data_IF_190448876793
#
_entry.id   IF_190448876793
#
_cell.length_a   1.000
_cell.length_b   1.000
_cell.length_c   1.000
_cell.angle_alpha   90.00
_cell.angle_beta   90.00
_cell.angle_gamma   90.00
#
_symmetry.space_group_name_H-M   'P 1'
#
loop_
_entity.id
_entity.type
_entity.pdbx_description
1 polymer ?
#
# COMPACT_ATOMS: atom_id res chain seq x y z
N UNK A 1 9.37 -23.59 13.33
CA UNK A 1 9.50 -22.26 12.98
C UNK A 1 9.96 -21.66 14.42
N UNK A 2 10.68 -21.16 14.75
CA UNK A 2 10.71 -20.31 16.31
C UNK A 2 9.85 -19.19 16.60
N UNK A 3 9.35 -19.25 17.23
CA UNK A 3 7.81 -18.82 17.90
C UNK A 3 8.78 -16.82 18.22
N UNK A 4 8.43 -16.04 17.35
CA UNK A 4 8.81 -14.56 16.91
C UNK A 4 7.73 -14.24 18.42
N UNK A 5 8.99 -13.74 19.42
CA UNK A 5 8.42 -12.88 20.88
C UNK A 5 7.88 -11.53 20.10
N UNK A 6 6.92 -11.27 20.03
CA UNK A 6 6.26 -9.74 19.93
C UNK A 6 6.11 -9.25 20.95
N UNK A 7 7.09 -9.50 22.03
CA UNK A 7 6.70 -9.12 23.22
C UNK A 7 6.35 -7.37 23.29
N UNK A 8 7.03 -6.57 22.28
CA UNK A 8 6.93 -5.19 22.34
C UNK A 8 6.38 -4.56 21.41
N UNK A 9 5.10 -5.02 20.30
CA UNK A 9 4.58 -4.47 19.31
C UNK A 9 3.07 -3.70 20.09
N UNK A 10 3.31 -2.10 19.64
CA UNK A 10 2.36 -1.13 20.45
C UNK A 10 1.17 -1.09 19.19
N UNK A 11 -0.06 -0.71 20.07
CA UNK A 11 -1.28 -0.87 19.49
C UNK A 11 -0.91 0.69 18.59
N UNK A 12 -0.24 1.38 18.82
CA UNK A 12 0.00 2.98 17.91
C UNK A 12 1.08 2.34 16.74
N UNK A 13 1.30 1.34 16.35
CA UNK A 13 2.08 1.09 15.34
C UNK A 13 1.12 0.34 14.27
N UNK A 14 0.15 -0.30 14.95
CA UNK A 14 -0.83 -1.29 14.04
C UNK A 14 -2.01 -0.21 13.86
N UNK A 15 -2.12 0.80 14.48
CA UNK A 15 -3.38 1.88 14.26
C UNK A 15 -2.15 2.45 12.88
N UNK A 16 -1.08 2.78 13.02
CA UNK A 16 -0.46 4.18 12.21
C UNK A 16 -0.16 3.16 10.74
N UNK A 17 -0.60 1.74 10.95
CA UNK A 17 -0.45 1.03 9.50
C UNK A 17 -1.87 0.81 8.93
N UNK A 18 -2.98 1.69 9.26
CA UNK A 18 -3.88 2.24 8.99
C UNK A 18 -3.47 3.62 7.83
N UNK A 19 -3.01 4.00 8.12
CA UNK A 19 -2.80 5.50 7.06
C UNK A 19 -2.51 4.55 5.36
N UNK A 20 -1.34 4.25 5.65
CA UNK A 20 -0.91 4.04 4.46
C UNK A 20 -2.49 3.60 3.60
N UNK A 21 -3.03 2.01 3.89
CA UNK A 21 -3.90 1.49 3.52
C UNK A 21 -5.12 2.58 2.99
N UNK A 22 -5.09 3.54 3.87
CA UNK A 22 -6.54 4.48 3.48
C UNK A 22 -5.65 5.69 2.74
N UNK A 23 -4.77 6.02 2.51
CA UNK A 23 -4.16 7.16 1.64
C UNK A 23 -4.28 6.33 0.34
N UNK A 24 -3.59 4.65 0.13
CA UNK A 24 -3.95 4.11 -1.16
C UNK A 24 -5.30 3.91 -2.00
N UNK A 25 -6.17 3.73 -0.15
CA UNK A 25 -7.13 3.08 -0.93
C UNK A 25 -7.56 4.17 -1.68
N UNK A 26 -8.14 5.32 -1.09
CA UNK A 26 -8.75 6.91 -1.41
C UNK A 26 -8.20 7.39 -3.11
N UNK A 27 -6.83 6.90 -3.01
CA UNK A 27 -6.21 7.18 -4.29
C UNK A 27 -6.40 6.43 -5.15
N UNK A 28 -6.56 4.96 -5.52
CA UNK A 28 -7.12 4.27 -6.30
C UNK A 28 -8.24 3.93 -6.54
N UNK A 29 -9.60 4.54 -5.53
CA UNK A 29 -10.84 5.12 -5.52
C UNK A 29 -10.98 6.00 -6.14
N UNK A 30 -10.65 7.08 -6.73
CA UNK A 30 -10.16 8.30 -7.34
C UNK A 30 -10.09 7.89 -8.58
N UNK A 31 -8.52 7.00 -8.77
CA UNK A 31 -8.60 6.68 -10.08
C UNK A 31 -9.80 5.32 -10.99
N UNK A 32 -9.88 4.74 -10.07
CA UNK A 32 -11.62 4.09 -10.43
C UNK A 32 -12.36 4.85 -11.13
N UNK A 33 -13.05 5.81 -10.55
CA UNK A 33 -14.10 6.61 -10.73
C UNK A 33 -14.05 7.32 -11.93
N UNK A 34 -12.44 7.62 -12.30
CA UNK A 34 -12.45 8.20 -13.85
C UNK A 34 -12.33 6.81 -14.94
N UNK A 35 -11.56 6.00 -14.86
CA UNK A 35 -11.06 4.65 -15.60
C UNK A 35 -12.17 3.66 -15.61
N UNK A 36 -13.27 3.88 -14.90
CA UNK A 36 -14.31 2.91 -15.00
C UNK A 36 -13.88 0.99 -15.87
N UNK A 37 -12.88 0.87 -15.76
CA UNK A 37 -12.20 -0.59 -15.78
C UNK A 37 -12.74 -1.84 -14.83
N UNK A 38 -13.12 -2.85 -14.82
CA UNK A 38 -13.77 -3.47 -13.96
C UNK A 38 -12.72 -4.21 -13.24
N UNK A 39 -11.58 -4.65 -13.72
CA UNK A 39 -10.33 -5.02 -13.32
C UNK A 39 -9.47 -4.68 -12.20
N UNK A 40 -9.61 -3.30 -12.91
CA UNK A 40 -8.72 -2.34 -12.17
C UNK A 40 -9.95 -2.06 -10.69
N UNK A 41 -10.57 -1.36 -10.76
CA UNK A 41 -11.95 -1.69 -9.72
C UNK A 41 -11.35 -2.87 -8.94
N UNK A 42 -11.76 -4.05 -9.47
CA UNK A 42 -11.65 -5.08 -8.56
C UNK A 42 -10.47 -5.66 -7.97
N UNK A 43 -9.28 -4.96 -8.30
CA UNK A 43 -7.36 -5.32 -7.83
C UNK A 43 -7.86 -4.77 -6.86
N UNK A 44 -8.16 -2.98 -7.08
CA UNK A 44 -8.15 -1.80 -5.91
C UNK A 44 -8.77 -2.09 -4.70
N UNK A 45 -10.21 -2.98 -4.95
CA UNK A 45 -11.06 -3.56 -4.02
C UNK A 45 -10.10 -4.45 -3.32
N UNK A 46 -9.62 -5.44 -4.06
CA UNK A 46 -8.63 -6.39 -3.20
C UNK A 46 -7.71 -5.96 -2.47
N UNK A 47 -6.60 -4.59 -3.51
CA UNK A 47 -5.69 -4.72 -2.58
C UNK A 47 -6.20 -3.91 -1.13
N UNK A 48 -7.18 -3.06 -1.12
CA UNK A 48 -7.74 -2.02 0.14
C UNK A 48 -8.23 -2.98 1.18
N UNK A 49 -8.79 -4.17 0.44
CA UNK A 49 -9.80 -4.77 1.57
C UNK A 49 -8.21 -5.93 2.15
N UNK A 50 -6.96 -6.18 1.37
CA UNK A 50 -5.92 -7.03 2.62
C UNK A 50 -5.60 -6.11 3.15
N UNK A 51 -5.28 -4.88 2.60
CA UNK A 51 -4.66 -3.92 3.56
C UNK A 51 -5.37 -3.58 4.93
N UNK A 52 -7.00 -3.30 5.11
CA UNK A 52 -7.14 -3.31 6.43
C UNK A 52 -7.01 -4.32 7.10
N UNK A 53 -7.60 -5.92 6.49
CA UNK A 53 -7.18 -7.31 6.94
C UNK A 53 -5.99 -7.23 7.52
N UNK A 54 -4.86 -6.52 7.25
CA UNK A 54 -3.76 -7.09 7.90
C UNK A 54 -3.42 -6.01 9.44
N UNK A 55 -4.21 -4.61 8.79
CA UNK A 55 -4.22 -3.76 9.94
C UNK A 55 -5.14 -4.18 10.91
N UNK A 56 -6.53 -5.14 11.13
CA UNK A 56 -6.72 -5.59 11.88
C UNK A 56 -6.12 -6.95 12.75
N UNK A 57 -5.50 -7.40 11.44
CA UNK A 57 -4.39 -8.89 12.04
C UNK A 57 -4.00 -8.19 12.79
N UNK A 58 -2.71 -6.85 12.63
CA UNK A 58 -1.87 -5.93 13.26
C UNK A 58 -2.37 -5.54 15.12
N UNK A 59 -3.75 -5.59 14.69
CA UNK A 59 -4.28 -4.63 16.26
C UNK A 59 -4.82 -6.19 17.26
N UNK A 60 -5.18 -7.13 16.85
CA UNK A 60 -5.30 -8.13 17.16
C UNK A 60 -4.10 -9.45 17.85
N UNK A 61 -2.85 -9.02 17.46
CA UNK A 61 -1.90 -9.47 17.68
C UNK A 61 -1.54 -8.61 19.21
N UNK A 62 -1.51 -7.08 18.68
CA UNK A 62 -1.34 -6.41 19.92
C UNK A 62 -1.59 -6.08 20.99
N UNK A 63 -3.56 -7.00 20.79
CA UNK A 63 -4.43 -6.57 22.21
C UNK A 63 -4.00 -8.21 22.69
N UNK A 64 -4.26 -9.17 21.80
CA UNK A 64 -4.34 -10.46 22.54
C UNK A 64 -3.24 -11.29 22.38
N UNK A 65 -1.91 -10.87 22.08
CA UNK A 65 -0.87 -11.66 21.60
C UNK A 65 -0.71 -13.13 21.07
N UNK A 66 -2.04 -12.92 20.31
CA UNK A 66 -2.36 -14.17 19.96
C UNK A 66 -2.18 -13.83 18.17
N UNK A 67 -1.00 -14.96 17.58
CA UNK A 67 -0.68 -14.87 15.93
C UNK A 67 -1.66 -16.05 15.58
N UNK A 68 -2.67 -15.41 14.78
CA UNK A 68 -3.86 -15.75 13.87
C UNK A 68 -2.84 -16.29 12.49
N UNK A 69 -1.76 -17.20 12.39
CA UNK A 69 -1.20 -17.08 11.16
C UNK A 69 -1.90 -17.28 10.15
N UNK A 70 -3.07 -18.23 10.18
CA UNK A 70 -3.82 -18.63 9.04
C UNK A 70 -4.67 -17.40 8.39
N UNK A 71 -4.90 -15.83 8.75
CA UNK A 71 -5.33 -14.60 8.46
C UNK A 71 -4.09 -14.20 7.72
N UNK A 72 -3.23 -14.21 8.08
CA UNK A 72 -1.97 -13.53 7.57
C UNK A 72 -1.45 -13.75 6.26
N UNK A 73 -1.62 -15.64 6.40
CA UNK A 73 -1.08 -16.23 5.20
C UNK A 73 -2.19 -15.85 3.97
N UNK A 74 -3.34 -15.57 3.91
CA UNK A 74 -4.35 -15.47 3.60
C UNK A 74 -4.42 -14.06 3.03
N UNK A 75 -3.57 -13.21 4.00
CA UNK A 75 -3.59 -11.27 2.93
C UNK A 75 -2.55 -11.49 2.62
N UNK A 76 -1.34 -12.29 2.41
CA UNK A 76 -0.23 -12.08 1.60
C UNK A 76 -0.28 -12.60 0.80
N UNK A 77 -1.55 -13.44 0.25
CA UNK A 77 -2.17 -13.84 -0.96
C UNK A 77 -2.69 -12.95 -2.16
N UNK A 78 -3.94 -12.18 -1.28
CA UNK A 78 -4.73 -11.48 -1.45
C UNK A 78 -4.33 -10.23 -2.18
N UNK A 79 -3.48 -9.47 -1.04
CA UNK A 79 -2.65 -8.54 -1.85
C UNK A 79 -2.23 -8.40 -3.29
N UNK A 80 -0.95 -9.29 -3.47
CA UNK A 80 -0.30 -9.42 -4.82
C UNK A 80 -1.64 -9.59 -6.10
N UNK A 81 -2.57 -10.75 -5.60
CA UNK A 81 -3.67 -10.90 -6.71
C UNK A 81 -4.20 -9.43 -7.20
N UNK A 82 -4.76 -8.64 -6.04
CA UNK A 82 -4.89 -7.31 -6.48
C UNK A 82 -3.83 -6.49 -7.50
N UNK A 83 -3.29 -6.35 -6.92
CA UNK A 83 -2.00 -5.58 -7.41
C UNK A 83 -1.69 -6.22 -9.20
N UNK A 84 -1.91 -7.15 -9.29
CA UNK A 84 -1.56 -8.30 -10.59
C UNK A 84 -2.87 -7.73 -11.45
N UNK A 85 -4.23 -7.59 -10.73
CA UNK A 85 -5.88 -7.38 -11.52
C UNK A 85 -5.86 -5.67 -11.76
N UNK A 86 -5.11 -4.76 -10.73
CA UNK A 86 -4.73 -2.78 -11.08
C UNK A 86 -3.83 -3.27 -12.31
N UNK A 87 -2.70 -4.00 -12.06
CA UNK A 87 -1.56 -3.86 -13.72
C UNK A 87 -2.23 -4.49 -14.81
N UNK A 88 -3.35 -5.52 -14.57
CA UNK A 88 -4.07 -5.87 -15.96
C UNK A 88 -5.10 -5.03 -16.08
N UNK A 89 -6.01 -4.71 -15.69
CA UNK A 89 -6.69 -3.33 -16.08
C UNK A 89 -6.28 -2.48 -16.38
N UNK A 90 -4.80 -1.88 -16.00
CA UNK A 90 -4.55 -0.37 -16.55
C UNK A 90 -4.19 -0.57 -18.16
N UNK A 91 -3.54 -2.27 -18.72
CA UNK A 91 -3.01 -2.64 -19.37
C UNK A 91 -4.10 -2.89 -20.62
N UNK A 92 -5.30 -3.26 -19.95
CA UNK A 92 -6.40 -3.47 -20.58
C UNK A 92 -6.89 -2.37 -21.48
N UNK A 93 -7.38 -1.09 -20.36
CA UNK A 93 -7.30 0.21 -20.58
C UNK A 93 -6.53 0.99 -20.80
N UNK A 94 -5.46 0.47 -21.19
CA UNK A 94 -4.19 1.82 -22.01
C UNK A 94 -4.92 2.80 -23.30
N UNK A 95 -5.78 2.03 -23.92
CA UNK A 95 -6.39 2.40 -25.25
C UNK A 95 -7.37 3.68 -24.85
N UNK A 96 -7.97 3.65 -23.76
CA UNK A 96 -8.62 4.92 -23.03
C UNK A 96 -8.22 5.89 -22.30
N UNK A 97 -6.51 6.06 -22.73
CA UNK A 97 -5.88 6.69 -21.48
C UNK A 97 -4.94 7.24 -22.57
N UNK A 98 -5.38 8.97 -22.70
CA UNK A 98 -4.38 9.84 -23.73
C UNK A 98 -2.95 9.44 -22.74
N UNK A 99 -2.17 8.67 -22.52
CA UNK A 99 -0.75 8.85 -22.26
C UNK A 99 0.31 9.60 -22.46
N UNK A 100 0.06 10.66 -23.60
CA UNK A 100 1.34 11.56 -23.85
C UNK A 100 0.49 12.66 -23.15
N UNK A 101 -0.56 13.09 -22.54
CA UNK A 101 -1.07 14.16 -21.87
C UNK A 101 -0.76 13.34 -20.13
N UNK A 102 -1.52 12.62 -20.30
CA UNK A 102 -1.11 11.83 -18.47
C UNK A 102 0.64 12.07 -18.52
N UNK A 103 1.24 11.84 -18.92
CA UNK A 103 2.81 11.50 -18.72
C UNK A 103 3.58 13.24 -18.75
N UNK A 104 2.90 13.89 -19.60
CA UNK A 104 2.81 15.56 -19.84
C UNK A 104 2.58 16.00 -17.71
N UNK A 105 1.33 15.65 -17.19
CA UNK A 105 1.26 16.11 -15.97
C UNK A 105 1.71 15.79 -15.09
N UNK A 106 2.54 14.04 -15.46
CA UNK A 106 2.81 13.70 -14.00
C UNK A 106 4.55 14.16 -13.73
N UNK A 107 5.27 13.83 -15.33
CA UNK A 107 6.76 15.37 -15.15
C UNK A 107 6.43 16.70 -14.74
N UNK A 108 5.06 17.11 -14.52
CA UNK A 108 5.30 18.50 -13.98
C UNK A 108 4.88 18.90 -12.14
N UNK A 109 5.45 20.04 -11.88
CA UNK A 109 5.42 20.34 -10.84
C UNK A 109 3.83 20.64 -9.87
N UNK A 110 3.20 20.18 -8.63
CA UNK A 110 3.96 19.06 -7.86
C UNK A 110 4.15 17.99 -8.05
N UNK A 111 3.32 17.40 -9.15
CA UNK A 111 3.11 15.76 -9.52
C UNK A 111 4.32 14.78 -9.43
N UNK A 112 4.92 15.71 -10.16
CA UNK A 112 6.33 15.08 -10.63
C UNK A 112 7.56 14.49 -8.98
N UNK A 113 6.75 15.34 -8.33
CA UNK A 113 7.69 15.26 -6.65
C UNK A 113 7.19 14.04 -6.19
N UNK A 114 5.84 14.05 -6.12
CA UNK A 114 5.55 13.67 -5.49
C UNK A 114 5.39 11.69 -5.45
N UNK A 115 5.11 11.46 -7.21
CA UNK A 115 5.55 10.31 -7.73
C UNK A 115 6.93 9.81 -7.26
N UNK A 116 7.79 10.77 -7.79
CA UNK A 116 9.23 10.50 -7.18
C UNK A 116 9.50 10.09 -5.61
N UNK A 117 8.92 10.57 -4.80
CA UNK A 117 9.16 10.09 -3.47
C UNK A 117 8.37 8.72 -3.49
N UNK A 118 6.94 8.77 -3.53
CA UNK A 118 6.44 7.19 -3.62
C UNK A 118 7.70 6.19 -4.82
N UNK A 119 8.30 6.33 -5.39
CA UNK A 119 8.97 5.51 -5.64
C UNK A 119 9.97 4.51 -4.97
N UNK A 120 11.01 6.15 -5.14
CA UNK A 120 11.97 6.03 -3.95
C UNK A 120 11.63 5.36 -2.52
N UNK A 121 10.86 5.47 -2.14
CA UNK A 121 10.18 4.66 -0.90
C UNK A 121 9.30 3.58 -1.26
N UNK A 122 9.19 3.31 -1.73
CA UNK A 122 8.57 1.69 -2.49
C UNK A 122 10.30 0.92 -3.01
N UNK A 123 11.38 1.54 -3.36
CA UNK A 123 12.48 1.17 -3.33
C UNK A 123 13.11 0.67 -2.06
N UNK A 124 13.14 1.94 -0.88
CA UNK A 124 13.19 1.61 0.10
C UNK A 124 12.69 0.70 0.75
N UNK A 125 11.68 0.61 1.10
CA UNK A 125 10.36 -0.72 1.96
C UNK A 125 11.09 -2.16 1.03
N UNK A 126 11.78 -1.87 -0.11
CA UNK A 126 11.82 -3.47 -0.77
C UNK A 126 13.53 -3.94 -0.36
N UNK A 127 14.62 -2.75 0.34
CA UNK A 127 15.73 -3.08 0.77
C UNK A 127 15.48 -3.40 1.84
N UNK A 128 14.21 -2.59 2.86
CA UNK A 128 14.25 -2.87 4.14
C UNK A 128 13.82 -3.88 4.19
N UNK A 129 12.51 -4.70 3.48
CA UNK A 129 12.34 -6.41 4.01
C UNK A 129 13.45 -7.10 3.84
N UNK A 130 14.49 -6.57 3.16
CA UNK A 130 15.60 -7.63 3.05
C UNK A 130 16.66 -7.56 4.29
N UNK A 131 16.92 -5.91 4.37
CA UNK A 131 17.91 -6.18 5.27
C UNK A 131 17.73 -5.35 6.78
N UNK A 132 16.37 -5.14 7.47
CA UNK A 132 15.79 -4.72 8.33
C UNK A 132 15.10 -6.06 9.38
N UNK A 133 15.73 -6.12 10.71
CA UNK A 133 15.09 -7.25 11.45
C UNK A 133 13.76 -6.72 11.73
N UNK A 134 12.70 -7.41 10.94
CA UNK A 134 10.91 -7.05 11.74
C UNK A 134 10.73 -7.82 12.83
N UNK A 135 11.63 -8.39 13.66
CA UNK A 135 11.30 -8.93 15.19
C UNK A 135 11.54 -7.06 15.79
N UNK A 136 12.29 -6.33 15.35
CA UNK A 136 12.65 -5.06 16.05
C UNK A 136 11.75 -4.04 16.25
N UNK A 137 11.08 -3.48 16.92
CA UNK A 137 10.35 -2.50 17.34
C UNK A 137 10.55 -0.85 15.99
N UNK A 138 11.97 -0.45 16.50
CA UNK A 138 12.40 0.39 15.56
C UNK A 138 12.49 0.09 14.15
N UNK A 139 12.86 -1.26 13.61
CA UNK A 139 12.55 -1.69 11.89
C UNK A 139 10.91 -1.44 11.97
N UNK A 140 10.57 -1.96 12.04
CA UNK A 140 8.73 -1.91 12.34
C UNK A 140 8.42 -0.69 12.07
N UNK A 141 8.73 0.35 12.75
CA UNK A 141 8.58 1.72 12.96
C UNK A 141 8.86 2.73 11.84
N UNK A 142 10.13 2.55 11.30
CA UNK A 142 10.73 2.71 9.68
C UNK A 142 10.18 2.39 8.75
N UNK A 143 9.59 1.03 8.69
CA UNK A 143 9.01 0.77 7.26
C UNK A 143 7.68 1.12 7.58
N UNK A 144 6.86 1.07 8.38
CA UNK A 144 5.44 2.18 8.57
C UNK A 144 5.57 3.24 8.20
N UNK A 145 6.48 4.38 8.74
CA UNK A 145 7.00 5.61 8.51
C UNK A 145 7.10 5.85 6.94
N UNK A 146 7.78 5.00 6.40
CA UNK A 146 8.07 4.91 5.01
C UNK A 146 6.87 4.32 4.42
N UNK A 147 5.83 3.68 4.54
CA UNK A 147 5.12 3.43 3.50
C UNK A 147 3.88 4.38 3.76
N UNK A 148 3.76 5.29 4.86
CA UNK A 148 2.57 5.87 5.21
C UNK A 148 3.60 7.45 4.23
N UNK A 149 4.72 8.19 4.17
CA UNK A 149 5.05 8.48 3.44
C UNK A 149 4.73 8.30 1.92
N UNK A 150 4.88 7.06 1.38
CA UNK A 150 4.62 6.93 0.13
C UNK A 150 3.38 6.54 -0.25
N UNK A 151 2.63 6.14 0.42
CA UNK A 151 1.19 6.39 -0.13
C UNK A 151 0.48 7.53 0.15
N UNK A 152 0.93 8.20 1.02
CA UNK A 152 0.32 9.37 1.35
C UNK A 152 0.95 10.38 -0.05
N UNK A 153 2.05 10.27 -0.43
CA UNK A 153 2.68 11.09 -1.99
C UNK A 153 2.39 10.49 -2.91
N UNK A 154 1.46 8.83 -3.19
CA UNK A 154 1.11 8.67 -4.23
C UNK A 154 -0.64 9.62 -4.30
N UNK A 155 -1.09 9.71 -3.01
CA UNK A 155 -2.59 10.38 -2.68
C UNK A 155 -2.55 11.80 -3.61
N UNK A 156 -1.50 12.29 -2.85
CA UNK A 156 -1.46 13.96 -3.49
C UNK A 156 -0.69 13.65 -4.75
N UNK A 157 0.24 12.86 -5.37
CA UNK A 157 0.22 12.49 -6.70
C UNK A 157 -0.94 12.39 -7.49
N UNK A 158 -1.77 11.66 -7.29
CA UNK A 158 -3.12 11.03 -7.72
C UNK A 158 -4.50 12.55 -7.65
N UNK A 159 -4.29 13.04 -6.54
CA UNK A 159 -5.07 14.63 -6.23
C UNK A 159 -4.88 15.85 -7.51
N UNK A 160 -3.34 15.97 -7.63
CA UNK A 160 -2.88 16.50 -8.39
C UNK A 160 -2.91 16.46 -9.78
N UNK A 161 -3.09 15.71 -10.24
CA UNK A 161 -3.72 14.75 -11.87
C UNK A 161 -4.97 15.33 -11.83
N UNK A 162 -6.11 15.12 -11.18
CA UNK A 162 -7.82 15.49 -10.80
C UNK A 162 -7.46 16.84 -11.84
#
# INVERSE_FOLDING_TARGET
>A
MAKKNYENFPLSLAFFDALPVLFFGIAVLLIAIRFENILFITGAFLCTLAGLGKVIWKIIIAGTRKDIVWMNRQLRVLMPVGFLLIFSGLWQGRGTIHLAALWQKICTFPTALFFSITVISMICMSVFAVKLDGTKLRSNWIEQITNAIAQGCFLLGVLSLL
#
